data_IF_056112938568
#
_entry.id   IF_056112938568
#
_cell.length_a   1.000
_cell.length_b   1.000
_cell.length_c   1.000
_cell.angle_alpha   90.00
_cell.angle_beta   90.00
_cell.angle_gamma   90.00
#
_symmetry.space_group_name_H-M   'P 1'
#
loop_
_entity.id
_entity.type
_entity.pdbx_description
1 polymer ?
#
# COMPACT_ATOMS: atom_id res chain seq x y z
N UNK A 1 42.52 -55.50 32.02
CA UNK A 1 42.31 -53.77 31.53
C UNK A 1 41.75 -53.06 32.13
N UNK A 2 43.19 -52.32 32.73
CA UNK A 2 42.19 -50.72 33.64
C UNK A 2 40.94 -50.23 32.57
N UNK A 3 40.08 -49.42 33.24
CA UNK A 3 38.90 -48.94 32.89
C UNK A 3 39.38 -47.61 32.28
N UNK A 4 39.10 -47.55 31.14
CA UNK A 4 39.06 -46.43 30.16
C UNK A 4 38.87 -44.91 30.92
N UNK A 5 39.55 -43.96 30.97
CA UNK A 5 38.53 -42.83 31.81
C UNK A 5 37.77 -41.91 30.88
N UNK A 6 36.95 -42.09 30.96
CA UNK A 6 35.19 -41.06 30.43
C UNK A 6 36.31 -39.75 30.60
N UNK A 7 36.43 -39.40 29.61
CA UNK A 7 36.38 -37.57 29.65
C UNK A 7 35.43 -37.13 30.20
N UNK A 8 35.33 -36.15 30.48
CA UNK A 8 34.44 -35.17 31.09
C UNK A 8 33.14 -35.05 30.19
N UNK A 9 31.54 -35.07 30.46
CA UNK A 9 30.59 -34.66 29.24
C UNK A 9 30.75 -32.91 29.22
N UNK A 10 30.35 -32.42 28.28
CA UNK A 10 30.29 -31.30 27.94
C UNK A 10 29.61 -30.45 29.04
N UNK A 11 28.10 -31.08 29.51
CA UNK A 11 27.55 -30.42 30.77
C UNK A 11 28.24 -30.82 31.95
N UNK A 12 28.97 -31.92 32.55
CA UNK A 12 29.93 -31.77 33.28
C UNK A 12 31.09 -30.34 33.39
N UNK A 13 31.46 -30.39 32.11
CA UNK A 13 32.49 -28.72 32.25
C UNK A 13 31.39 -27.69 32.12
N UNK A 14 30.37 -27.55 31.81
CA UNK A 14 29.73 -26.12 31.88
C UNK A 14 29.28 -26.21 33.40
N UNK A 15 29.09 -26.96 34.20
CA UNK A 15 28.63 -27.23 35.32
C UNK A 15 29.88 -26.57 36.50
N UNK A 16 31.12 -26.82 35.97
CA UNK A 16 32.70 -26.92 36.13
C UNK A 16 32.98 -25.49 36.40
N UNK A 17 32.38 -24.63 35.10
CA UNK A 17 33.03 -23.52 34.98
C UNK A 17 32.05 -22.55 35.95
N UNK A 18 30.59 -22.50 35.84
CA UNK A 18 29.36 -22.22 36.34
C UNK A 18 29.71 -21.96 38.29
N UNK A 19 30.11 -23.37 38.54
CA UNK A 19 31.15 -23.40 39.89
C UNK A 19 32.32 -22.41 40.23
N UNK A 20 33.03 -21.95 39.26
CA UNK A 20 34.09 -21.32 39.39
C UNK A 20 33.36 -19.53 39.41
N UNK A 21 32.25 -19.34 38.96
CA UNK A 21 31.67 -18.00 38.74
C UNK A 21 30.71 -18.05 39.93
N UNK A 22 30.21 -18.96 40.39
CA UNK A 22 29.64 -19.35 41.75
C UNK A 22 30.14 -18.71 43.11
N UNK A 23 31.28 -20.11 42.94
CA UNK A 23 31.61 -19.70 44.61
C UNK A 23 32.69 -18.64 44.25
N UNK A 24 33.04 -18.20 43.47
CA UNK A 24 34.48 -17.10 43.91
C UNK A 24 33.32 -15.32 43.55
N UNK A 25 32.66 -15.25 43.04
CA UNK A 25 31.39 -14.06 42.96
C UNK A 25 31.95 -12.86 42.48
N UNK A 26 33.66 -13.73 41.28
CA UNK A 26 34.31 -12.29 41.00
C UNK A 26 33.91 -12.34 39.44
N UNK A 27 34.42 -11.15 38.67
CA UNK A 27 34.52 -10.34 37.16
C UNK A 27 35.72 -11.36 37.07
N UNK A 28 35.86 -11.83 35.91
CA UNK A 28 36.77 -12.77 35.47
C UNK A 28 37.59 -11.81 34.11
N UNK A 29 38.36 -11.47 33.69
CA UNK A 29 38.97 -11.37 32.52
C UNK A 29 38.98 -12.89 31.58
N UNK A 30 39.16 -12.60 30.39
CA UNK A 30 39.20 -14.19 30.01
C UNK A 30 40.60 -14.87 30.21
N UNK A 31 42.11 -13.96 30.27
CA UNK A 31 43.13 -14.85 30.56
C UNK A 31 43.10 -15.11 32.36
N UNK A 32 42.15 -14.60 32.80
CA UNK A 32 41.90 -15.18 34.69
C UNK A 32 41.33 -16.48 34.52
N UNK A 33 40.24 -16.12 33.68
CA UNK A 33 39.35 -17.42 33.39
C UNK A 33 40.03 -18.76 32.84
N UNK A 34 41.16 -18.70 32.18
CA UNK A 34 41.72 -19.61 31.41
C UNK A 34 42.80 -19.89 32.33
N UNK A 35 43.14 -19.49 33.95
CA UNK A 35 43.94 -19.96 34.53
C UNK A 35 43.15 -20.46 36.02
N UNK A 36 41.75 -20.06 36.06
CA UNK A 36 41.18 -20.91 36.71
C UNK A 36 40.46 -22.13 36.10
N UNK A 37 39.88 -22.12 34.85
CA UNK A 37 39.74 -23.18 34.35
C UNK A 37 40.56 -24.23 34.19
N UNK A 38 42.34 -23.82 34.29
CA UNK A 38 43.28 -25.14 33.94
C UNK A 38 42.97 -25.62 35.06
N UNK A 39 42.88 -24.94 36.34
CA UNK A 39 42.68 -25.75 37.83
C UNK A 39 41.57 -27.07 38.26
N UNK A 40 40.47 -26.24 36.99
CA UNK A 40 39.16 -27.41 37.41
C UNK A 40 39.41 -28.33 36.23
N UNK A 41 40.06 -28.60 35.34
CA UNK A 41 40.98 -29.82 34.10
C UNK A 41 40.20 -29.27 32.70
N UNK A 42 39.68 -28.02 32.58
CA UNK A 42 39.43 -27.64 31.37
C UNK A 42 40.41 -27.04 30.22
N UNK A 43 40.37 -28.07 29.46
CA UNK A 43 41.24 -27.12 28.49
C UNK A 43 40.98 -25.72 27.77
N UNK A 44 41.72 -25.31 27.52
CA UNK A 44 41.78 -23.77 26.70
C UNK A 44 40.61 -23.57 25.52
N UNK A 45 40.87 -24.80 24.48
CA UNK A 45 40.35 -24.90 23.13
C UNK A 45 39.05 -25.47 23.66
N UNK A 46 38.70 -25.66 24.58
CA UNK A 46 37.24 -25.97 25.14
C UNK A 46 36.53 -24.59 25.66
N UNK A 47 37.56 -23.91 26.41
CA UNK A 47 36.80 -22.66 27.32
C UNK A 47 36.01 -21.93 26.74
N UNK A 48 36.51 -21.61 25.33
CA UNK A 48 35.80 -20.74 24.34
C UNK A 48 34.24 -21.14 24.06
N UNK A 49 34.03 -22.59 23.46
CA UNK A 49 32.68 -22.94 23.09
C UNK A 49 32.13 -23.28 24.56
N UNK A 50 32.47 -23.45 25.52
CA UNK A 50 31.69 -23.67 27.01
C UNK A 50 31.30 -22.06 27.18
N UNK A 51 31.98 -21.62 26.99
CA UNK A 51 31.60 -19.83 27.31
C UNK A 51 30.32 -19.29 26.25
N UNK A 52 30.91 -19.32 24.95
CA UNK A 52 29.51 -18.94 23.98
C UNK A 52 28.37 -20.26 24.47
N UNK A 53 28.39 -21.21 24.83
CA UNK A 53 27.09 -21.74 25.00
C UNK A 53 26.67 -21.62 26.32
N UNK A 54 27.41 -20.89 27.56
CA UNK A 54 26.99 -20.38 28.83
C UNK A 54 26.18 -18.92 28.31
N UNK A 55 26.74 -18.38 27.50
CA UNK A 55 26.46 -16.85 27.15
C UNK A 55 24.98 -16.91 26.36
N UNK A 56 24.74 -18.14 25.71
CA UNK A 56 23.50 -18.51 24.78
C UNK A 56 22.46 -18.90 25.65
N UNK A 57 22.86 -19.35 26.99
CA UNK A 57 21.94 -20.15 28.05
C UNK A 57 21.63 -18.98 29.14
N UNK A 58 21.99 -17.31 28.68
CA UNK A 58 22.09 -16.40 29.34
C UNK A 58 22.88 -16.61 30.83
N UNK A 59 23.42 -17.91 31.37
CA UNK A 59 23.94 -18.04 32.56
C UNK A 59 25.35 -17.48 32.76
N UNK A 60 25.73 -17.09 32.00
CA UNK A 60 26.88 -15.77 32.04
C UNK A 60 26.85 -15.06 31.10
N UNK A 61 27.17 -13.45 32.05
CA UNK A 61 27.08 -12.37 31.28
C UNK A 61 28.82 -11.84 30.67
N UNK A 62 28.63 -11.06 29.65
CA UNK A 62 29.71 -10.47 29.11
C UNK A 62 29.83 -9.02 28.56
N UNK A 63 30.82 -8.23 29.17
CA UNK A 63 30.60 -7.49 28.71
C UNK A 63 32.17 -6.58 28.03
N UNK A 64 32.18 -5.60 27.19
CA UNK A 64 32.92 -5.24 26.89
C UNK A 64 34.04 -3.90 27.24
N UNK A 65 35.05 -4.10 28.08
CA UNK A 65 35.64 -3.17 28.71
C UNK A 65 36.80 -2.75 27.65
N UNK A 66 36.67 -1.67 27.34
CA UNK A 66 37.82 -1.54 26.11
C UNK A 66 38.25 -2.21 25.30
N UNK A 67 39.56 -3.12 24.79
CA UNK A 67 39.92 -4.01 24.26
C UNK A 67 39.88 -5.40 25.04
N UNK A 68 39.59 -5.45 26.31
CA UNK A 68 39.33 -6.64 27.31
C UNK A 68 37.78 -6.93 27.25
N UNK A 69 37.17 -8.24 27.37
CA UNK A 69 36.18 -8.98 27.66
C UNK A 69 36.05 -9.90 29.07
N UNK A 70 35.10 -8.99 29.92
CA UNK A 70 35.15 -9.39 31.18
C UNK A 70 33.76 -10.93 30.96
N UNK A 71 33.75 -11.50 31.92
CA UNK A 71 33.01 -12.06 32.10
C UNK A 71 32.54 -12.82 33.97
N UNK A 72 31.26 -12.56 34.23
CA UNK A 72 30.99 -12.85 35.22
C UNK A 72 29.45 -13.86 35.62
N UNK A 73 29.31 -13.81 36.86
CA UNK A 73 27.88 -14.85 36.69
C UNK A 73 27.27 -14.54 38.72
N UNK A 74 26.14 -13.53 38.39
CA UNK A 74 25.53 -12.97 40.27
C UNK A 74 24.36 -14.00 40.37
N UNK A 75 24.40 -14.61 41.54
CA UNK A 75 22.70 -15.41 41.64
C UNK A 75 21.82 -14.56 41.69
N UNK A 76 21.82 -13.17 42.08
CA UNK A 76 20.80 -12.60 42.10
C UNK A 76 20.34 -11.78 40.76
N UNK A 77 21.12 -12.28 39.72
CA UNK A 77 20.34 -11.87 38.08
C UNK A 77 19.68 -12.71 37.33
N UNK A 78 19.61 -13.26 37.79
CA UNK A 78 18.51 -14.27 37.16
C UNK A 78 17.00 -13.86 37.77
N UNK A 79 16.93 -13.74 38.69
CA UNK A 79 16.09 -13.00 39.43
C UNK A 79 15.89 -11.37 39.37
N UNK A 80 16.88 -10.56 38.79
CA UNK A 80 17.17 -9.38 38.57
C UNK A 80 16.23 -9.48 37.08
N UNK A 81 16.52 -10.26 36.29
CA UNK A 81 15.59 -9.98 34.86
C UNK A 81 14.39 -10.34 34.78
N UNK A 82 14.35 -11.18 35.75
CA UNK A 82 13.09 -12.24 36.00
C UNK A 82 11.54 -11.05 36.24
N UNK A 83 12.29 -10.05 36.77
CA UNK A 83 11.98 -9.13 37.58
C UNK A 83 11.38 -7.80 36.42
N UNK A 84 12.19 -7.86 35.67
CA UNK A 84 12.38 -6.55 35.23
C UNK A 84 11.49 -6.95 33.69
N UNK A 85 11.13 -8.28 33.41
CA UNK A 85 10.39 -9.30 32.07
C UNK A 85 9.06 -8.87 32.71
N UNK A 86 9.28 -9.48 34.10
CA UNK A 86 7.70 -9.22 35.15
C UNK A 86 7.15 -7.71 34.94
N UNK A 87 8.08 -6.46 35.28
CA UNK A 87 7.62 -5.57 35.44
C UNK A 87 7.37 -4.71 33.87
N UNK A 88 7.63 -5.25 32.51
CA UNK A 88 7.75 -4.91 31.57
C UNK A 88 6.20 -5.31 30.64
N UNK A 89 6.52 -6.73 31.32
CA UNK A 89 4.77 -7.09 30.91
C UNK A 89 3.81 -6.45 31.56
N UNK A 90 3.76 -6.58 32.97
CA UNK A 90 2.66 -6.00 33.71
C UNK A 90 2.77 -4.51 32.44
N UNK A 91 3.67 -3.70 32.28
CA UNK A 91 3.18 -2.39 31.93
C UNK A 91 2.63 -2.28 30.46
N UNK A 92 2.87 -3.52 29.83
CA UNK A 92 2.40 -3.75 28.04
C UNK A 92 0.73 -3.82 28.61
N UNK A 93 0.62 -5.14 29.52
CA UNK A 93 -0.64 -5.66 30.07
C UNK A 93 -1.52 -4.22 30.39
N UNK A 94 -1.09 -3.42 31.06
CA UNK A 94 -1.79 -2.29 31.46
C UNK A 94 -2.11 -1.55 30.59
N UNK A 95 -0.77 -0.96 29.56
CA UNK A 95 -1.12 -0.43 28.30
C UNK A 95 -2.09 -1.01 27.46
N UNK A 96 -2.65 -2.17 27.13
CA UNK A 96 -3.39 -2.55 26.37
C UNK A 96 -4.64 -2.93 26.66
N UNK A 97 -4.91 -2.69 28.11
CA UNK A 97 -6.15 -2.64 29.11
C UNK A 97 -6.60 -1.08 28.77
N UNK A 98 -5.48 -0.30 29.04
CA UNK A 98 -6.06 1.29 28.73
C UNK A 98 -6.82 1.39 27.41
N UNK A 99 -6.17 1.25 26.23
CA UNK A 99 -6.27 0.96 24.84
C UNK A 99 -7.97 0.31 25.15
N UNK A 100 -8.06 -0.94 25.03
CA UNK A 100 -9.50 -1.67 25.26
C UNK A 100 -10.58 0.04 25.53
N UNK A 101 -10.34 -0.18 26.64
CA UNK A 101 -11.05 0.94 27.37
C UNK A 101 -11.46 1.89 26.51
N UNK A 102 -10.63 2.55 26.13
CA UNK A 102 -10.48 3.67 24.59
C UNK A 102 -11.10 3.36 23.79
N UNK A 103 -10.76 2.12 23.37
CA UNK A 103 -11.60 1.91 22.05
C UNK A 103 -12.83 1.39 22.24
N UNK A 104 -13.71 0.86 23.58
CA UNK A 104 -14.60 0.70 23.64
C UNK A 104 -15.86 1.75 23.76
N UNK A 105 -15.11 3.07 24.45
CA UNK A 105 -15.81 4.30 24.42
C UNK A 105 -16.06 4.49 23.05
N UNK A 106 -15.15 4.55 22.35
CA UNK A 106 -14.77 4.87 21.22
C UNK A 106 -15.89 4.16 20.21
N UNK A 107 -16.30 2.80 20.33
CA UNK A 107 -17.45 2.15 19.99
C UNK A 107 -18.65 2.81 20.27
N UNK A 108 -18.79 2.38 21.31
CA UNK A 108 -20.42 3.15 22.25
C UNK A 108 -20.76 4.10 21.78
N UNK A 109 -19.87 5.58 21.69
CA UNK A 109 -20.23 6.41 21.44
C UNK A 109 -20.61 6.98 19.83
N UNK A 110 -20.02 5.82 18.78
CA UNK A 110 -19.97 5.65 17.43
C UNK A 110 -21.16 4.82 16.89
N UNK A 111 -21.91 4.03 17.72
CA UNK A 111 -23.11 3.30 17.67
C UNK A 111 -24.47 3.86 18.17
N UNK A 112 -24.33 5.45 18.76
CA UNK A 112 -24.97 5.88 19.10
C UNK A 112 -25.88 6.78 17.80
N UNK A 113 -26.61 6.76 17.38
CA UNK A 113 -27.06 7.15 15.71
C UNK A 113 -26.68 5.97 15.14
N UNK A 114 -26.11 5.02 15.18
CA UNK A 114 -25.64 4.37 14.01
C UNK A 114 -26.46 2.80 14.64
N UNK A 115 -27.56 2.80 15.78
CA UNK A 115 -27.99 1.51 15.61
C UNK A 115 -28.74 0.42 14.44
N UNK A 116 -28.42 -0.43 14.24
CA UNK A 116 -29.10 -1.50 13.04
C UNK A 116 -30.22 -1.65 13.92
N UNK A 117 -31.41 -0.59 13.00
CA UNK A 117 -32.47 -0.83 13.04
C UNK A 117 -32.71 -1.00 11.24
N UNK A 118 -34.26 -1.41 11.67
CA UNK A 118 -34.95 -1.81 9.84
C UNK A 118 -35.02 -0.55 9.51
N UNK A 119 -35.31 0.40 10.19
CA UNK A 119 -35.31 2.13 9.37
C UNK A 119 -33.94 2.39 8.69
N UNK A 120 -32.90 2.20 9.11
CA UNK A 120 -31.41 2.82 8.71
C UNK A 120 -31.70 1.39 7.20
N UNK A 121 -31.60 0.02 7.41
CA UNK A 121 -31.68 -0.92 6.32
C UNK A 121 -32.53 -0.40 5.13
N UNK A 122 -33.83 0.05 5.48
CA UNK A 122 -34.49 0.89 4.62
C UNK A 122 -33.63 1.84 3.91
N UNK A 123 -33.64 2.89 4.55
CA UNK A 123 -32.93 4.29 4.20
C UNK A 123 -31.63 3.66 3.33
N UNK A 124 -31.18 3.00 3.80
CA UNK A 124 -29.93 2.68 3.12
C UNK A 124 -30.03 1.84 1.78
N UNK A 125 -31.43 1.14 1.57
CA UNK A 125 -31.93 0.88 0.23
C UNK A 125 -32.43 1.65 -0.63
N UNK A 126 -33.26 2.83 0.40
CA UNK A 126 -33.71 3.95 -0.90
C UNK A 126 -32.93 5.05 -1.40
N UNK A 127 -32.01 5.20 -0.40
CA UNK A 127 -30.26 5.69 -0.76
C UNK A 127 -29.67 5.24 -2.31
N UNK A 128 -29.60 3.65 -2.31
CA UNK A 128 -29.00 2.81 -3.02
C UNK A 128 -30.02 2.94 -4.75
N UNK A 129 -31.48 2.86 -4.47
CA UNK A 129 -32.19 3.40 -5.35
C UNK A 129 -32.36 4.11 -6.18
N UNK A 130 -32.59 5.74 -5.22
CA UNK A 130 -32.21 7.40 -5.99
C UNK A 130 -30.67 6.87 -6.95
N UNK A 131 -29.69 6.61 -6.22
CA UNK A 131 -28.35 6.88 -7.02
C UNK A 131 -28.46 5.72 -8.01
N UNK A 132 -29.29 5.27 -8.11
CA UNK A 132 -28.74 4.08 -9.63
C UNK A 132 -29.98 5.21 -10.43
N UNK A 133 -31.05 5.41 -9.96
CA UNK A 133 -31.72 6.59 -10.60
C UNK A 133 -31.56 7.58 -11.41
N UNK A 134 -30.63 8.41 -10.64
CA UNK A 134 -30.06 9.75 -10.77
C UNK A 134 -28.90 9.16 -11.97
N UNK A 135 -28.22 8.43 -11.52
CA UNK A 135 -27.43 7.80 -13.16
C UNK A 135 -27.98 7.73 -14.46
N UNK A 136 -29.47 6.70 -14.36
CA UNK A 136 -29.82 6.64 -15.40
C UNK A 136 -30.46 7.80 -16.19
N UNK A 137 -31.06 9.02 -15.04
CA UNK A 137 -31.73 10.17 -15.75
C UNK A 137 -30.50 10.89 -16.03
N UNK A 138 -29.31 10.88 -15.43
CA UNK A 138 -28.09 11.94 -15.79
C UNK A 138 -27.44 11.21 -17.43
N UNK A 139 -27.80 10.23 -17.87
CA UNK A 139 -27.13 9.73 -18.91
C UNK A 139 -28.60 10.23 -20.04
N UNK A 140 -29.75 9.58 -19.78
CA UNK A 140 -30.98 10.37 -20.51
C UNK A 140 -30.33 11.63 -21.24
N UNK A 141 -30.10 12.15 -19.72
CA UNK A 141 -30.15 14.36 -19.90
C UNK A 141 -29.24 14.21 -20.94
N UNK A 142 -27.94 13.93 -21.01
CA UNK A 142 -26.78 13.77 -21.66
C UNK A 142 -26.87 13.58 -23.07
N UNK A 143 -27.77 12.41 -23.29
CA UNK A 143 -28.34 11.62 -24.60
C UNK A 143 -29.16 12.58 -24.76
N UNK A 144 -30.02 13.76 -24.38
CA UNK A 144 -30.82 14.41 -24.68
C UNK A 144 -30.55 15.89 -25.10
N UNK A 145 -29.32 16.30 -24.47
CA UNK A 145 -28.60 17.37 -24.71
C UNK A 145 -28.02 17.52 -26.07
N UNK A 146 -27.69 16.47 -26.64
CA UNK A 146 -27.56 16.47 -28.00
C UNK A 146 -28.23 16.82 -28.71
N UNK A 147 -29.61 16.67 -28.76
CA UNK A 147 -30.69 16.70 -29.77
C UNK A 147 -31.92 18.09 -28.49
N UNK A 148 -30.92 19.06 -28.74
CA UNK A 148 -31.62 20.17 -28.08
C UNK A 148 -32.47 21.07 -29.75
N UNK A 149 -34.06 20.70 -28.94
CA UNK A 149 -34.84 21.20 -30.43
C UNK A 149 -34.63 22.75 -30.73
N UNK A 150 -34.15 23.71 -29.80
CA UNK A 150 -33.82 24.84 -30.48
C UNK A 150 -32.54 25.02 -31.87
N UNK A 151 -31.73 24.56 -31.13
CA UNK A 151 -30.55 24.11 -31.72
C UNK A 151 -30.95 23.34 -33.54
N UNK A 152 -31.74 22.17 -33.12
CA UNK A 152 -32.89 21.66 -34.56
C UNK A 152 -33.08 22.39 -35.45
N UNK A 153 -33.93 23.30 -34.50
CA UNK A 153 -35.01 24.30 -35.47
C UNK A 153 -34.26 25.23 -36.28
N UNK A 154 -33.29 25.62 -35.42
CA UNK A 154 -32.08 26.85 -36.08
C UNK A 154 -31.62 26.11 -37.70
N UNK A 155 -31.32 24.46 -37.22
CA UNK A 155 -30.01 23.87 -38.34
C UNK A 155 -31.05 23.76 -39.33
N UNK A 156 -32.40 23.50 -38.97
CA UNK A 156 -33.59 23.47 -40.29
C UNK A 156 -33.44 24.35 -40.76
N UNK A 157 -34.08 25.83 -40.21
CA UNK A 157 -33.93 26.66 -41.24
C UNK A 157 -33.10 27.36 -41.60
N UNK A 158 -31.94 27.09 -41.20
CA UNK A 158 -30.72 27.58 -41.70
C UNK A 158 -30.33 26.32 -43.25
N UNK A 159 -30.50 25.31 -42.96
CA UNK A 159 -30.69 24.52 -44.45
C UNK A 159 -31.44 25.10 -45.24
N UNK A 160 -32.99 25.42 -45.22
CA UNK A 160 -33.87 25.75 -45.91
C UNK A 160 -33.36 26.98 -46.86
N UNK A 161 -32.39 27.93 -46.01
CA UNK A 161 -32.12 28.70 -46.33
C UNK A 161 -31.27 28.87 -47.41
N UNK A 162 -30.00 27.72 -47.01
CA UNK A 162 -28.63 27.69 -47.96
C UNK A 162 -29.02 26.72 -49.06
N UNK A 163 -30.47 25.77 -48.81
CA UNK A 163 -30.82 25.12 -50.56
C UNK A 163 -31.62 26.45 -50.74
N UNK A 164 -31.65 27.04 -50.54
CA UNK A 164 -32.17 27.96 -51.51
C UNK A 164 -31.51 28.73 -52.36
N UNK A 165 -30.29 29.66 -51.38
CA UNK A 165 -29.44 30.24 -51.93
C UNK A 165 -28.73 29.45 -53.02
N UNK A 166 -27.90 28.02 -52.50
CA UNK A 166 -27.21 27.43 -53.24
C UNK A 166 -28.06 27.15 -54.96
N UNK A 167 -29.51 26.65 -54.56
CA UNK A 167 -30.32 26.91 -55.84
C UNK A 167 -30.27 27.97 -56.97
N UNK A 168 -30.29 29.34 -55.78
CA UNK A 168 -29.87 30.72 -57.05
C UNK A 168 -28.93 30.67 -57.92
N UNK A 169 -27.97 30.39 -56.78
CA UNK A 169 -26.62 30.21 -57.43
C UNK A 169 -26.52 29.51 -58.86
N UNK A 170 -26.95 28.06 -58.22
CA UNK A 170 -26.91 27.10 -59.44
C UNK A 170 -27.55 27.72 -61.03
N UNK A 171 -29.29 28.13 -60.45
CA UNK A 171 -29.60 28.47 -61.74
C UNK A 171 -28.87 30.50 -62.30
N UNK A 172 -28.56 30.95 -61.66
CA UNK A 172 -27.36 32.00 -61.79
C UNK A 172 -26.27 31.41 -63.03
N UNK A 173 -25.68 30.35 -62.43
CA UNK A 173 -24.39 29.59 -63.40
C UNK A 173 -25.20 29.31 -64.62
N UNK A 174 -25.98 28.44 -64.62
CA UNK A 174 -26.90 27.83 -65.75
C UNK A 174 -26.86 29.24 -66.41
N UNK A 175 -28.07 30.25 -65.99
CA UNK A 175 -28.26 31.74 -67.21
C UNK A 175 -26.91 32.37 -67.66
N UNK A 176 -25.47 31.99 -66.94
CA UNK A 176 -24.94 33.31 -67.05
C UNK A 176 -23.88 31.98 -68.38
N UNK A 177 -24.12 30.55 -68.22
CA UNK A 177 -23.45 29.68 -69.48
C UNK A 177 -24.28 29.73 -70.40
N UNK A 178 -25.36 29.86 -70.50
CA UNK A 178 -26.66 30.17 -71.43
C UNK A 178 -25.99 31.50 -72.20
N UNK A 179 -25.88 32.25 -71.63
CA UNK A 179 -25.45 33.78 -72.08
C UNK A 179 -24.20 33.46 -73.11
N UNK A 180 -23.42 33.07 -72.61
CA UNK A 180 -21.78 32.96 -73.22
C UNK A 180 -21.84 32.08 -74.14
N UNK A 181 -22.66 31.49 -74.35
CA UNK A 181 -22.51 30.24 -75.47
C UNK A 181 -23.93 30.92 -76.40
N UNK A 182 -24.51 31.59 -75.66
CA UNK A 182 -25.38 31.99 -77.24
C UNK A 182 -25.37 33.90 -77.44
N UNK A 183 -24.89 34.57 -76.82
CA UNK A 183 -24.91 35.89 -76.49
C UNK A 183 -23.41 36.64 -77.02
N UNK A 184 -22.70 35.80 -76.34
CA UNK A 184 -20.97 36.00 -76.21
C UNK A 184 -20.51 35.42 -77.44
N UNK A 185 -20.62 33.81 -78.18
CA UNK A 185 -19.88 33.28 -78.92
C UNK A 185 -19.35 32.81 -78.74
N UNK A 186 -18.93 32.40 -77.37
CA UNK A 186 -17.47 31.60 -76.78
C UNK A 186 -18.29 29.64 -77.18
N UNK A 187 -17.23 29.26 -77.06
CA UNK A 187 -17.11 27.79 -77.94
C UNK A 187 -17.43 26.75 -76.91
N UNK A 188 -17.93 25.84 -76.96
CA UNK A 188 -18.47 24.43 -75.90
C UNK A 188 -16.84 23.89 -75.30
N UNK A 189 -15.55 23.88 -76.17
CA UNK A 189 -14.46 23.61 -75.13
C UNK A 189 -14.11 24.91 -74.23
N UNK A 190 -14.23 26.14 -74.61
CA UNK A 190 -14.06 27.33 -73.80
C UNK A 190 -14.95 27.61 -72.43
N UNK A 191 -16.28 26.76 -72.25
CA UNK A 191 -17.13 27.13 -71.62
C UNK A 191 -16.94 26.00 -70.59
N UNK A 192 -16.41 24.68 -71.27
CA UNK A 192 -15.68 23.34 -70.52
C UNK A 192 -14.59 23.33 -69.73
N UNK A 193 -13.99 24.55 -69.71
CA UNK A 193 -12.79 25.06 -68.95
C UNK A 193 -13.07 25.93 -67.79
N UNK A 194 -14.66 26.29 -67.77
CA UNK A 194 -14.89 27.20 -66.79
C UNK A 194 -14.87 25.82 -65.62
N UNK A 195 -14.97 24.81 -65.58
CA UNK A 195 -15.12 23.70 -65.14
C UNK A 195 -16.64 23.40 -64.02
N UNK A 196 -17.76 23.77 -64.97
CA UNK A 196 -19.02 23.65 -64.53
C UNK A 196 -19.18 22.11 -64.64
N UNK A 197 -19.89 21.41 -63.53
CA UNK A 197 -20.29 20.08 -64.09
C UNK A 197 -21.65 20.37 -64.45
N UNK A 198 -21.43 18.95 -65.66
CA UNK A 198 -22.66 18.49 -66.57
C UNK A 198 -23.62 18.29 -66.08
N UNK A 199 -24.11 17.79 -64.75
CA UNK A 199 -25.03 17.13 -63.83
C UNK A 199 -25.07 18.66 -62.60
N UNK A 200 -24.96 19.33 -63.33
CA UNK A 200 -25.14 20.33 -61.90
C UNK A 200 -26.89 20.64 -62.09
N UNK A 201 -27.24 20.40 -61.10
CA UNK A 201 -29.09 20.59 -61.05
C UNK A 201 -29.13 21.06 -59.54
N UNK A 202 -30.45 21.42 -58.97
CA UNK A 202 -31.17 22.30 -58.21
C UNK A 202 -30.71 20.89 -56.85
N UNK A 203 -30.25 21.33 -55.81
CA UNK A 203 -30.34 20.06 -54.23
C UNK A 203 -32.23 20.18 -53.87
#
# INVERSE_FOLDING_TARGET
MPPKNKGLSANQKRDRIMKIFTERKEVFSYPQLEKEADKVGIRRDNLKEILESLLSDNLVETENLGTSKCYWSLPSQALIRLQQKCAEYTEKIDQERQKEIEIEAQFESMKEGRENCQQRTDLENEINQYRQQYQVLLKNFELKQKNDPERLQKLKKDTVNLRYDANSWTDDIIQLSFYLKSQAGMSSEQLDQLGIPADIDNI
#
